data_IF_464901426103
#
_entry.id   IF_464901426103
#
_cell.length_a   1.000
_cell.length_b   1.000
_cell.length_c   1.000
_cell.angle_alpha   90.00
_cell.angle_beta   90.00
_cell.angle_gamma   90.00
#
_symmetry.space_group_name_H-M   'P 1'
#
loop_
_entity.id
_entity.type
_entity.pdbx_description
1 polymer ?
#
# COMPACT_ATOMS: atom_id res chain seq x y z
N UNK A 1 -7.53 44.59 22.40
CA UNK A 1 -7.25 44.15 21.61
C UNK A 1 -6.68 42.69 22.21
N UNK A 2 -7.87 41.61 22.36
CA UNK A 2 -7.34 40.11 22.43
C UNK A 2 -6.57 39.62 21.71
N UNK A 3 -5.08 39.07 22.34
CA UNK A 3 -4.39 38.37 21.31
C UNK A 3 -5.43 37.12 21.82
N UNK A 4 -5.54 36.70 20.27
CA UNK A 4 -6.27 35.11 19.87
C UNK A 4 -5.76 34.20 19.86
N UNK A 5 -5.29 33.60 21.54
CA UNK A 5 -4.37 32.57 21.40
C UNK A 5 -4.33 31.49 20.20
N UNK A 6 -3.42 30.52 19.39
CA UNK A 6 -3.90 29.32 18.90
C UNK A 6 -3.90 28.33 19.87
N UNK A 7 -4.38 27.41 20.02
CA UNK A 7 -5.13 26.56 20.53
C UNK A 7 -4.86 24.99 19.58
N UNK A 8 -3.96 24.19 19.82
CA UNK A 8 -3.97 22.87 19.02
C UNK A 8 -5.63 22.24 19.14
N UNK A 9 -6.09 21.79 17.82
CA UNK A 9 -6.94 21.07 17.60
C UNK A 9 -6.35 19.45 18.24
N UNK A 10 -7.25 18.68 18.61
CA UNK A 10 -6.75 16.95 18.94
C UNK A 10 -5.92 16.47 17.76
N UNK A 11 -6.37 16.57 16.22
CA UNK A 11 -5.39 16.29 15.55
C UNK A 11 -4.56 16.89 15.40
N UNK A 12 -4.17 17.85 15.35
CA UNK A 12 -2.69 18.89 15.68
C UNK A 12 -1.83 18.25 16.68
N UNK A 13 -2.45 17.71 17.82
CA UNK A 13 -1.85 17.04 18.59
C UNK A 13 -1.41 16.09 18.73
N UNK A 14 -2.59 15.23 17.84
CA UNK A 14 -1.79 13.61 17.46
C UNK A 14 -0.80 13.86 16.86
N UNK A 15 -0.79 14.77 15.28
CA UNK A 15 0.24 15.15 15.12
C UNK A 15 1.66 15.23 15.39
N UNK A 16 1.45 15.97 16.49
CA UNK A 16 2.91 16.84 17.24
C UNK A 16 3.11 15.24 18.02
N UNK A 17 2.22 14.49 18.72
CA UNK A 17 2.22 13.39 19.48
C UNK A 17 3.50 12.01 18.82
N UNK A 18 2.38 12.26 17.69
CA UNK A 18 3.07 11.32 16.38
C UNK A 18 4.40 11.39 16.08
N UNK A 19 4.71 12.64 15.92
CA UNK A 19 6.08 12.69 15.52
C UNK A 19 6.50 12.57 14.12
N UNK A 20 4.85 12.47 13.24
CA UNK A 20 4.48 12.94 12.03
C UNK A 20 4.58 13.87 11.42
N UNK A 21 5.13 13.99 9.79
CA UNK A 21 4.85 15.21 9.39
C UNK A 21 3.49 15.56 9.41
N UNK A 22 2.64 16.75 9.08
CA UNK A 22 1.43 17.10 8.79
C UNK A 22 0.78 16.09 8.04
N UNK A 23 1.34 16.60 6.74
CA UNK A 23 1.26 15.92 5.57
C UNK A 23 0.80 14.65 5.43
N UNK A 24 2.20 13.16 6.01
CA UNK A 24 1.29 12.14 6.22
C UNK A 24 0.38 11.85 7.44
N UNK A 25 0.35 12.80 9.10
CA UNK A 25 -0.55 12.40 9.38
C UNK A 25 -2.24 12.61 8.74
N UNK A 26 -2.09 13.69 7.70
CA UNK A 26 -3.43 14.17 6.98
C UNK A 26 -3.82 12.53 6.45
N UNK A 27 -3.26 11.95 5.45
CA UNK A 27 -2.90 10.72 5.14
C UNK A 27 -3.55 9.94 5.60
N UNK A 28 -2.94 9.52 7.43
CA UNK A 28 -3.48 8.54 7.75
C UNK A 28 -4.57 8.60 8.25
N UNK A 29 -4.92 9.81 8.79
CA UNK A 29 -6.50 10.55 9.01
C UNK A 29 -7.17 10.37 8.72
N UNK A 30 -7.17 10.59 7.33
CA UNK A 30 -8.15 10.05 6.17
C UNK A 30 -8.64 8.61 6.37
N UNK A 31 -8.14 7.86 5.95
CA UNK A 31 -7.59 6.38 6.16
C UNK A 31 -8.39 5.91 7.04
N UNK A 32 -8.00 6.77 8.37
CA UNK A 32 -8.42 6.12 9.53
C UNK A 32 -10.30 6.72 9.85
N UNK A 33 -10.28 7.83 9.28
CA UNK A 33 -11.84 8.45 8.86
C UNK A 33 -12.79 7.62 8.27
N UNK A 34 -12.05 6.94 7.43
CA UNK A 34 -13.01 6.24 6.26
C UNK A 34 -13.12 4.86 6.69
N UNK A 35 -12.03 4.11 7.18
CA UNK A 35 -12.37 3.00 8.43
C UNK A 35 -13.35 3.30 9.46
N UNK A 36 -13.04 4.05 10.34
CA UNK A 36 -14.47 4.22 11.33
C UNK A 36 -16.02 4.26 10.22
N UNK A 37 -16.03 5.41 9.24
CA UNK A 37 -17.40 5.51 8.74
C UNK A 37 -17.70 4.22 8.21
N UNK A 38 -16.88 3.59 6.96
CA UNK A 38 -17.59 2.74 6.20
C UNK A 38 -16.90 1.06 7.11
N UNK A 39 -16.13 1.14 8.00
CA UNK A 39 -16.12 -0.22 9.04
C UNK A 39 -14.37 -0.90 9.01
N UNK A 40 -14.49 -1.47 9.41
CA UNK A 40 -12.94 -2.81 9.36
C UNK A 40 -13.36 -3.58 8.95
N UNK A 41 -12.72 -4.38 7.86
CA UNK A 41 -13.10 -5.92 7.43
C UNK A 41 -12.04 -6.76 8.55
N UNK A 42 -12.39 -7.17 9.29
CA UNK A 42 -11.48 -8.28 10.70
C UNK A 42 -11.54 -9.86 10.37
N UNK A 43 -12.26 -10.50 9.01
CA UNK A 43 -11.91 -11.32 8.42
C UNK A 43 -10.76 -11.68 7.95
N UNK A 44 -9.98 -10.98 7.24
CA UNK A 44 -8.64 -11.04 6.93
C UNK A 44 -8.06 -9.89 7.41
N UNK A 45 -6.75 -10.25 7.86
CA UNK A 45 -5.74 -8.95 8.34
C UNK A 45 -5.30 -8.29 7.18
N UNK A 46 -5.32 -8.95 6.34
CA UNK A 46 -4.69 -7.44 5.29
C UNK A 46 -5.23 -5.84 5.34
N UNK A 47 -6.35 -5.56 5.80
CA UNK A 47 -6.93 -4.51 6.31
C UNK A 47 -6.50 -3.92 7.51
N UNK A 48 -6.04 -4.58 8.44
CA UNK A 48 -5.75 -4.42 9.82
C UNK A 48 -3.84 -3.81 9.20
N UNK A 49 -3.55 -4.34 7.96
CA UNK A 49 -1.93 -4.17 8.14
C UNK A 49 -1.69 -3.33 6.85
N UNK A 50 -2.83 -3.00 5.87
CA UNK A 50 -2.76 -1.83 5.22
C UNK A 50 -2.89 -0.20 6.08
N UNK A 51 -3.71 -0.63 7.07
CA UNK A 51 -3.89 0.90 7.68
C UNK A 51 -2.25 0.76 8.83
N UNK A 52 -1.90 0.02 9.00
CA UNK A 52 -0.82 0.00 9.47
C UNK A 52 0.62 0.84 8.84
N UNK A 53 0.19 -0.28 8.11
CA UNK A 53 2.07 0.34 6.86
C UNK A 53 1.70 1.48 6.12
N UNK A 54 3.33 2.28 6.72
CA UNK A 54 3.33 3.59 6.03
C UNK A 54 3.17 3.52 4.61
N UNK A 55 2.77 4.78 4.24
CA UNK A 55 3.01 4.72 2.43
C UNK A 55 4.57 5.85 2.08
N UNK A 56 4.97 6.36 3.19
CA UNK A 56 5.93 7.21 2.60
C UNK A 56 7.35 5.92 1.96
N UNK A 57 7.53 4.63 2.62
CA UNK A 57 8.79 3.82 2.62
C UNK A 57 8.03 2.48 1.45
N UNK A 58 6.99 2.77 0.98
CA UNK A 58 6.14 1.89 -0.45
C UNK A 58 7.17 1.73 -1.54
N UNK A 59 7.35 0.45 -2.26
CA UNK A 59 8.10 1.08 -3.52
C UNK A 59 6.89 0.74 -4.71
N UNK A 60 6.91 1.30 -5.65
CA UNK A 60 6.28 0.97 -6.68
C UNK A 60 5.84 -0.49 -6.70
N UNK A 61 4.72 -1.18 -7.32
CA UNK A 61 4.80 -2.32 -7.14
C UNK A 61 5.34 -3.13 -8.59
N UNK A 62 5.20 -4.37 -8.45
CA UNK A 62 5.95 -5.03 -9.83
C UNK A 62 4.59 -5.57 -10.31
N UNK A 63 3.91 -4.42 -11.11
CA UNK A 63 2.68 -4.06 -11.45
C UNK A 63 1.69 -5.81 -12.21
N UNK A 64 2.99 -6.62 -12.54
CA UNK A 64 2.45 -7.73 -13.27
C UNK A 64 2.33 -8.52 -12.06
N UNK A 65 2.80 -8.82 -11.17
CA UNK A 65 3.06 -9.82 -10.07
C UNK A 65 1.93 -9.39 -9.13
N UNK A 66 2.04 -7.77 -9.45
CA UNK A 66 0.70 -7.38 -8.42
C UNK A 66 -0.71 -7.95 -9.38
N UNK A 67 -0.94 -7.49 -10.30
CA UNK A 67 -2.02 -8.42 -10.88
C UNK A 67 -2.10 -9.71 -11.34
N UNK A 68 -1.05 -10.15 -10.73
CA UNK A 68 -0.72 -11.98 -10.91
C UNK A 68 -1.65 -12.08 -9.38
N UNK A 69 -1.09 -11.70 -8.42
CA UNK A 69 -1.72 -12.17 -7.03
C UNK A 69 -3.36 -11.54 -6.49
N UNK A 70 -3.15 -9.90 -7.40
CA UNK A 70 -4.62 -9.55 -7.40
C UNK A 70 -5.86 -10.82 -7.56
N UNK A 71 -5.46 -11.16 -9.14
CA UNK A 71 -6.47 -11.85 -9.46
C UNK A 71 -6.43 -13.36 -8.94
N UNK A 72 -6.15 -14.09 -7.74
CA UNK A 72 -6.09 -14.84 -6.99
C UNK A 72 -6.84 -14.04 -5.60
N UNK A 73 -7.17 -13.08 -5.68
CA UNK A 73 -7.59 -12.62 -3.90
C UNK A 73 -8.46 -13.72 -3.90
N UNK A 74 -9.03 -13.67 -2.16
CA UNK A 74 -10.24 -14.35 -1.40
C UNK A 74 -11.27 -13.27 -2.04
N UNK A 75 -12.81 -13.62 -1.89
CA UNK A 75 -13.76 -12.32 -1.82
C UNK A 75 -13.41 -11.35 -0.93
N UNK A 76 -13.02 -11.55 0.88
CA UNK A 76 -12.66 -10.77 1.79
C UNK A 76 -11.49 -9.84 0.98
N UNK A 77 -10.21 -10.47 0.72
CA UNK A 77 -9.06 -9.69 0.28
C UNK A 77 -9.78 -8.68 -1.31
N UNK A 78 -10.60 -8.52 -2.15
CA UNK A 78 -11.47 -8.30 -2.67
C UNK A 78 -12.00 -6.97 -2.38
N UNK A 79 -12.75 -7.40 -1.18
CA UNK A 79 -13.67 -6.26 -0.86
C UNK A 79 -12.59 -5.16 0.00
N UNK A 80 -11.93 -5.62 0.64
CA UNK A 80 -10.08 -4.98 1.31
C UNK A 80 -9.75 -3.66 -0.05
N UNK A 81 -9.74 -4.24 -0.65
CA UNK A 81 -8.89 -3.97 -2.08
C UNK A 81 -9.83 -2.82 -2.51
N UNK A 82 -11.04 -2.83 -2.75
CA UNK A 82 -12.19 -1.77 -3.18
C UNK A 82 -11.83 -1.02 -2.02
N UNK A 83 -12.17 -1.03 -0.80
CA UNK A 83 -12.33 -0.41 0.22
C UNK A 83 -11.27 0.77 0.44
N UNK A 84 -9.65 0.39 -0.07
CA UNK A 84 -8.65 1.48 0.06
C UNK A 84 -8.74 1.73 -1.23
N UNK A 85 -9.61 1.60 -2.05
CA UNK A 85 -9.77 2.50 -3.23
C UNK A 85 -8.80 1.78 -4.75
N UNK A 86 -8.92 0.45 -4.52
CA UNK A 86 -7.69 -0.22 -5.38
C UNK A 86 -8.44 -1.23 -6.25
N UNK A 87 -8.61 -0.99 -6.98
CA UNK A 87 -9.57 -1.58 -8.23
C UNK A 87 -8.78 -2.54 -9.40
N UNK A 88 -8.96 -3.87 -9.53
CA UNK A 88 -8.41 -4.95 -10.02
C UNK A 88 -8.33 -4.41 -11.83
N UNK A 89 -9.13 -3.57 -11.87
CA UNK A 89 -8.98 -2.77 -13.40
C UNK A 89 -7.76 -2.12 -13.76
N UNK A 90 -7.86 -0.93 -12.54
CA UNK A 90 -6.47 -0.30 -12.74
C UNK A 90 -5.25 -1.10 -12.53
N UNK A 91 -5.06 -2.13 -11.91
CA UNK A 91 -4.00 -2.74 -11.25
C UNK A 91 -3.48 -3.07 -12.66
N UNK A 92 -4.51 -4.34 -13.01
CA UNK A 92 -4.15 -4.76 -14.73
C UNK A 92 -4.04 -3.67 -15.74
N UNK A 93 -4.21 -2.59 -16.15
CA UNK A 93 -3.87 -2.00 -16.54
C UNK A 93 -2.51 -1.03 -16.82
N UNK A 94 -2.37 -0.89 -15.40
CA UNK A 94 -0.50 -0.69 -15.13
C UNK A 94 0.30 -1.98 -15.28
N UNK A 95 -0.51 -3.15 -15.02
CA UNK A 95 0.21 -4.18 -15.49
C UNK A 95 0.81 -4.35 -17.10
N UNK A 96 -0.39 -3.87 -18.36
CA UNK A 96 -0.17 -3.80 -19.48
C UNK A 96 0.64 -2.56 -19.94
N UNK A 97 1.12 -1.76 -18.78
CA UNK A 97 1.91 -0.83 -19.55
C UNK A 97 0.76 0.32 -19.87
N UNK A 98 -0.35 0.48 -19.71
CA UNK A 98 -0.94 1.35 -20.42
C UNK A 98 -0.90 2.43 -19.19
N UNK A 99 -0.65 3.67 -19.75
CA UNK A 99 -1.05 5.03 -18.44
C UNK A 99 -2.52 5.16 -18.24
N UNK A 100 -2.45 5.54 -17.25
CA UNK A 100 -3.68 5.99 -16.44
C UNK A 100 -3.78 7.68 -16.51
N UNK A 101 -4.87 8.16 -16.74
CA UNK A 101 -5.31 9.83 -16.86
C UNK A 101 -4.69 10.19 -16.02
N UNK A 102 -3.55 11.32 -15.74
CA UNK A 102 -3.16 12.10 -14.74
C UNK A 102 -4.38 13.14 -13.59
N UNK A 103 -4.84 12.40 -13.09
CA UNK A 103 -5.69 13.21 -12.20
C UNK A 103 -5.23 13.05 -10.89
N UNK A 104 -6.41 13.83 -9.80
CA UNK A 104 -6.27 13.65 -8.12
C UNK A 104 -6.18 11.97 -7.62
N UNK A 105 -7.72 11.29 -8.37
CA UNK A 105 -7.99 9.99 -8.55
C UNK A 105 -7.01 8.63 -8.94
N UNK A 106 -6.15 9.20 -9.86
CA UNK A 106 -4.89 7.90 -10.02
C UNK A 106 -3.98 8.29 -9.20
N UNK A 107 -3.57 9.41 -8.45
CA UNK A 107 -2.63 9.93 -7.31
C UNK A 107 -2.79 8.86 -6.21
N UNK A 108 -4.13 8.90 -5.39
CA UNK A 108 -4.72 8.20 -4.71
C UNK A 108 -4.50 6.62 -4.77
N UNK A 109 -5.07 5.98 -5.78
CA UNK A 109 -5.09 4.45 -6.47
C UNK A 109 -3.56 4.32 -6.25
N UNK A 110 -2.63 5.23 -6.94
CA UNK A 110 -0.83 4.80 -6.91
C UNK A 110 -0.64 4.56 -5.43
N UNK A 111 -0.86 5.74 -4.95
CA UNK A 111 -0.52 5.06 -3.23
C UNK A 111 -1.45 4.37 -2.65
N UNK A 112 -2.55 4.21 -2.80
CA UNK A 112 -3.30 3.01 -2.08
C UNK A 112 -2.50 1.71 -2.76
N UNK A 113 -2.58 1.80 -3.92
CA UNK A 113 -1.91 0.73 -4.43
C UNK A 113 -0.49 -0.08 -3.90
N UNK A 114 0.52 0.90 -4.10
CA UNK A 114 1.82 0.55 -2.90
C UNK A 114 1.58 0.40 -1.98
N UNK A 115 0.65 1.02 -0.70
CA UNK A 115 0.54 0.77 0.28
C UNK A 115 0.14 -0.93 0.47
N UNK A 116 -1.27 -1.32 -0.37
CA UNK A 116 -1.90 -2.56 -0.46
C UNK A 116 -0.50 -3.51 -1.07
N UNK A 117 0.41 -3.48 -1.74
CA UNK A 117 1.02 -4.35 -1.99
C UNK A 117 1.89 -4.38 -0.74
N UNK A 118 2.32 -3.46 -0.34
CA UNK A 118 3.37 -3.51 1.09
C UNK A 118 2.81 -4.15 2.50
N UNK A 119 1.26 -4.28 2.42
CA UNK A 119 0.64 -4.93 3.39
C UNK A 119 0.66 -6.50 2.92
N UNK A 120 0.08 -6.38 1.65
CA UNK A 120 0.53 -8.32 1.06
C UNK A 120 1.99 -9.06 1.61
N UNK A 121 3.03 -8.02 1.35
CA UNK A 121 4.22 -8.81 2.01
C UNK A 121 4.60 -8.68 3.41
N UNK A 122 3.82 -7.91 4.36
CA UNK A 122 3.87 -7.97 5.65
C UNK A 122 2.80 -8.97 5.80
N UNK A 123 1.88 -9.35 4.96
CA UNK A 123 0.95 -10.33 5.62
C UNK A 123 1.88 -11.82 5.46
N UNK A 124 2.50 -11.75 4.18
CA UNK A 124 3.32 -12.70 4.19
C UNK A 124 4.58 -13.46 4.91
N UNK A 125 5.12 -12.07 5.21
CA UNK A 125 6.15 -12.09 6.49
C UNK A 125 5.76 -12.73 7.54
N UNK A 126 4.34 -11.97 8.41
CA UNK A 126 3.57 -12.10 9.11
C UNK A 126 2.93 -13.64 9.54
N UNK A 127 3.10 -14.67 7.78
CA UNK A 127 2.38 -15.93 7.94
C UNK A 127 4.13 -17.18 8.12
N UNK A 128 5.19 -16.39 8.72
CA UNK A 128 6.00 -16.56 8.89
C UNK A 128 6.50 -17.38 7.14
N UNK A 129 6.23 -16.42 6.36
CA UNK A 129 6.87 -17.11 4.71
C UNK A 129 8.53 -17.22 4.61
N UNK A 130 9.48 -17.89 4.07
CA UNK A 130 10.42 -18.14 4.03
C UNK A 130 11.19 -16.48 2.85
N UNK A 131 11.96 -15.74 3.06
CA UNK A 131 12.18 -14.21 2.67
C UNK A 131 12.54 -15.09 1.43
N UNK A 132 12.86 -15.97 0.98
CA UNK A 132 13.55 -16.12 -0.93
C UNK A 132 12.50 -16.97 -1.63
N UNK A 133 10.84 -17.24 -0.73
CA UNK A 133 9.95 -17.24 -1.34
C UNK A 133 8.55 -16.34 -1.45
N UNK A 134 9.00 -15.49 -0.56
CA UNK A 134 8.19 -14.20 -0.51
C UNK A 134 9.14 -13.24 -1.94
N UNK A 135 10.40 -12.95 -2.00
CA UNK A 135 11.03 -12.53 -2.96
C UNK A 135 10.53 -13.45 -4.62
N UNK A 136 10.61 -14.49 -5.00
CA UNK A 136 9.78 -15.47 -5.46
C UNK A 136 8.37 -14.79 -5.94
N UNK A 137 7.59 -14.84 -4.92
CA UNK A 137 6.57 -14.52 -5.30
C UNK A 137 5.87 -13.23 -5.65
N UNK A 138 6.06 -12.41 -5.10
CA UNK A 138 6.34 -10.93 -5.28
C UNK A 138 7.41 -10.38 -6.71
N UNK A 139 8.01 -11.37 -7.29
CA UNK A 139 8.84 -10.66 -8.61
C UNK A 139 8.73 -11.74 -9.64
N UNK A 140 7.46 -12.87 -9.06
CA UNK A 140 7.40 -13.88 -10.18
C UNK A 140 6.45 -13.64 -11.18
N UNK A 141 7.08 -13.64 -12.39
CA UNK A 141 5.70 -13.19 -14.01
C UNK A 141 5.69 -14.50 -14.46
N UNK A 142 4.55 -15.12 -13.84
CA UNK A 142 4.45 -16.70 -14.26
C UNK A 142 3.18 -16.01 -15.57
N UNK A 143 3.66 -14.88 -15.99
CA UNK A 143 3.06 -14.12 -17.12
C UNK A 143 3.93 -13.81 -18.15
N UNK A 144 4.53 -14.48 -19.15
CA UNK A 144 5.62 -14.37 -20.07
C UNK A 144 5.46 -12.62 -20.73
N UNK A 145 5.46 -11.87 -19.96
CA UNK A 145 5.96 -10.15 -20.32
C UNK A 145 7.00 -10.03 -19.29
N UNK A 146 8.22 -10.06 -20.11
CA UNK A 146 9.40 -9.82 -19.05
C UNK A 146 9.79 -8.59 -20.19
N UNK A 147 9.64 -7.24 -19.50
CA UNK A 147 10.05 -5.76 -20.28
C UNK A 147 11.79 -6.34 -20.25
N UNK A 148 11.86 -6.30 -22.04
CA UNK A 148 13.52 -6.15 -22.64
C UNK A 148 14.41 -5.34 -22.11
N UNK A 149 14.40 -4.60 -21.14
CA UNK A 149 15.86 -3.91 -20.57
C UNK A 149 16.31 -5.08 -19.51
N UNK A 150 17.66 -5.01 -20.07
CA UNK A 150 18.78 -5.08 -19.51
C UNK A 150 19.27 -4.57 -18.20
N UNK A 151 18.38 -3.90 -17.21
CA UNK A 151 18.14 -3.52 -15.85
C UNK A 151 17.21 -4.12 -15.21
N UNK A 152 17.54 -4.64 -14.03
CA UNK A 152 16.91 -5.19 -12.91
C UNK A 152 16.09 -3.85 -12.30
N UNK A 153 14.59 -4.46 -12.60
CA UNK A 153 13.68 -3.37 -12.52
C UNK A 153 13.84 -2.85 -10.54
N UNK A 154 14.09 -1.71 -10.73
CA UNK A 154 14.15 -0.48 -9.60
C UNK A 154 13.04 -1.04 -8.35
N UNK A 155 11.61 -1.55 -8.56
CA UNK A 155 10.62 -2.00 -7.65
C UNK A 155 10.78 -3.46 -7.67
N UNK A 156 11.66 -4.62 -8.12
CA UNK A 156 12.01 -5.46 -7.23
C UNK A 156 11.70 -5.84 -5.71
N UNK A 157 11.23 -7.11 -5.16
CA UNK A 157 11.28 -6.84 -3.66
C UNK A 157 12.20 -7.85 -3.41
N UNK A 158 13.50 -7.35 -2.47
CA UNK A 158 14.80 -8.08 -2.08
C UNK A 158 14.60 -8.12 -0.73
N UNK A 159 15.87 -8.47 -0.03
CA UNK A 159 15.80 -8.81 1.07
C UNK A 159 15.57 -8.00 2.27
N UNK A 160 16.80 -6.70 1.28
CA UNK A 160 16.65 -5.49 2.33
C UNK A 160 15.40 -4.24 2.52
N UNK A 161 14.81 -4.34 1.42
CA UNK A 161 13.59 -3.69 1.15
C UNK A 161 12.61 -4.75 2.75
N UNK A 162 12.42 -6.38 2.69
CA UNK A 162 11.95 -6.98 3.34
C UNK A 162 11.54 -6.50 4.91
N UNK A 163 13.60 -6.52 5.45
CA UNK A 163 13.83 -5.82 6.60
C UNK A 163 13.58 -4.49 6.88
N UNK A 164 13.62 -3.53 5.98
CA UNK A 164 12.91 -2.12 6.25
C UNK A 164 11.77 -2.23 6.61
N UNK A 165 10.93 -2.86 5.45
CA UNK A 165 9.33 -3.00 6.13
C UNK A 165 9.09 -3.92 7.00
N UNK A 166 10.09 -4.56 7.89
CA UNK A 166 9.84 -5.17 9.25
C UNK A 166 10.23 -4.05 10.17
N UNK A 167 11.23 -3.52 10.06
CA UNK A 167 11.77 -2.95 11.18
C UNK A 167 10.86 -1.37 11.05
N UNK A 168 10.33 -0.80 10.06
CA UNK A 168 9.62 0.53 9.86
C UNK A 168 8.18 0.27 9.45
N UNK A 169 7.39 -0.44 9.42
CA UNK A 169 6.10 -0.65 9.51
C UNK A 169 5.17 -0.50 10.46
#
# INVERSE_FOLDING_TARGET
DAARGWEPLGLGMGTYKSTLPPEMAKVIWDDMVLARQQGVILSDPLHLLYLCTPFDRTKEPAWWAFASLFSRFSRDRHLVAERVGVEERSVALKAQGRALKRCAGTVLFERSARRLYAAMILDAVMNETPANDITRMFNDSSSSVVPSSNKVPANLVDRGYLEDLQNNA
#
